data_IF_917724993455
#
_entry.id   IF_917724993455
#
_cell.length_a   1.000
_cell.length_b   1.000
_cell.length_c   1.000
_cell.angle_alpha   90.00
_cell.angle_beta   90.00
_cell.angle_gamma   90.00
#
_symmetry.space_group_name_H-M   'P 1'
#
loop_
_entity.id
_entity.type
_entity.pdbx_description
1 polymer ?
#
# COMPACT_ATOMS: atom_id res chain seq x y z
N UNK A 1 19.71 -3.82 11.08
CA UNK A 1 17.75 -3.19 10.99
C UNK A 1 17.97 -3.33 9.64
N UNK A 2 16.90 -4.11 8.87
CA UNK A 2 17.13 -4.03 7.94
C UNK A 2 16.04 -3.32 6.89
N UNK A 3 16.63 -2.56 5.80
CA UNK A 3 15.60 -1.58 5.20
C UNK A 3 14.75 -1.69 4.82
N UNK A 4 13.44 -1.00 4.95
CA UNK A 4 12.19 -1.87 3.92
C UNK A 4 11.76 -1.16 2.95
N UNK A 5 12.50 -0.38 2.76
CA UNK A 5 12.62 0.66 1.05
C UNK A 5 13.82 0.78 0.73
N UNK A 6 13.77 -0.07 -0.76
CA UNK A 6 14.77 -0.31 -1.50
C UNK A 6 14.77 0.65 -2.21
N UNK A 7 15.86 0.86 -3.31
CA UNK A 7 15.46 2.14 -4.69
C UNK A 7 13.96 1.90 -5.17
N UNK A 8 13.53 1.35 -5.54
CA UNK A 8 11.99 1.22 -5.78
C UNK A 8 11.20 0.56 -5.04
N UNK A 9 10.59 1.22 -3.68
CA UNK A 9 9.44 0.74 -2.87
C UNK A 9 10.01 -0.75 -1.95
N UNK A 10 9.22 -1.04 -1.35
CA UNK A 10 9.14 -2.02 -1.03
C UNK A 10 9.11 -3.56 -1.85
N UNK A 11 10.00 -4.65 -2.05
CA UNK A 11 9.97 -5.35 -3.06
C UNK A 11 10.43 -6.51 -1.90
N UNK A 12 9.48 -8.05 -2.37
CA UNK A 12 10.03 -9.55 -2.00
C UNK A 12 8.98 -10.11 -2.67
N UNK A 13 8.65 -11.24 -2.08
CA UNK A 13 8.09 -12.76 -2.41
C UNK A 13 7.24 -12.40 -1.66
N UNK A 14 5.56 -12.58 -2.53
CA UNK A 14 4.42 -12.45 -1.80
C UNK A 14 4.39 -13.77 -1.04
N UNK A 15 3.67 -13.36 0.22
CA UNK A 15 3.46 -14.29 1.39
C UNK A 15 4.63 -15.00 1.72
N UNK A 16 5.35 -14.19 1.82
CA UNK A 16 6.92 -14.53 2.42
C UNK A 16 7.40 -13.27 3.19
N UNK A 17 8.02 -12.51 2.45
CA UNK A 17 8.99 -11.48 2.78
C UNK A 17 7.48 -10.71 2.53
N UNK A 18 6.55 -10.50 1.28
CA UNK A 18 6.11 -9.15 1.38
C UNK A 18 4.81 -10.03 1.79
N UNK A 19 4.23 -9.96 2.91
CA UNK A 19 3.09 -10.09 3.74
C UNK A 19 1.68 -9.07 3.77
N UNK A 20 0.69 -9.71 3.38
CA UNK A 20 -0.57 -8.76 3.55
C UNK A 20 -0.26 -7.69 4.76
N UNK A 21 -0.26 -8.63 5.84
CA UNK A 21 0.43 -7.74 7.40
C UNK A 21 1.61 -6.65 7.07
N UNK A 22 2.74 -6.43 6.36
CA UNK A 22 3.11 -5.56 5.77
C UNK A 22 2.93 -4.92 5.06
N UNK A 23 1.91 -4.75 3.96
CA UNK A 23 1.21 -3.95 3.15
C UNK A 23 -0.06 -3.71 4.03
N UNK A 24 -0.48 -3.79 4.89
CA UNK A 24 -1.36 -2.77 5.75
C UNK A 24 -0.93 -2.44 6.84
N UNK A 25 0.80 -2.58 7.49
CA UNK A 25 1.40 -1.86 8.26
C UNK A 25 2.10 -0.41 7.35
N UNK A 26 2.30 -0.82 6.03
CA UNK A 26 2.80 0.04 4.97
C UNK A 26 1.57 1.16 4.82
N UNK A 27 0.60 0.87 4.53
CA UNK A 27 -0.59 1.90 3.82
C UNK A 27 -0.92 2.64 5.36
N UNK A 28 -1.00 2.22 6.44
CA UNK A 28 -1.40 2.72 7.58
C UNK A 28 -0.13 3.60 8.41
N UNK A 29 1.29 3.36 8.38
CA UNK A 29 2.18 4.05 8.05
C UNK A 29 2.58 5.34 7.38
N UNK A 30 2.46 4.80 5.97
CA UNK A 30 2.08 6.09 4.76
C UNK A 30 1.20 7.02 4.87
N UNK A 31 -0.13 6.55 4.73
CA UNK A 31 -1.35 7.10 4.79
C UNK A 31 -1.20 8.38 6.19
N UNK A 32 -0.55 7.44 7.32
CA UNK A 32 -0.21 8.97 8.40
C UNK A 32 0.23 9.65 8.20
N UNK A 33 1.65 9.55 7.67
CA UNK A 33 2.46 10.28 6.89
C UNK A 33 1.65 11.63 5.96
N UNK A 34 1.48 10.66 4.51
CA UNK A 34 0.43 11.57 3.89
C UNK A 34 -0.49 12.58 4.72
N UNK A 35 -1.15 12.22 5.63
CA UNK A 35 -2.54 12.97 6.34
C UNK A 35 -1.68 14.27 7.51
N UNK A 36 -0.45 13.82 7.51
CA UNK A 36 0.21 15.10 8.41
C UNK A 36 0.77 15.98 7.26
N UNK A 37 0.33 15.55 6.13
CA UNK A 37 1.44 16.90 5.44
C UNK A 37 -0.26 17.34 4.68
N UNK A 38 -1.27 17.30 5.18
CA UNK A 38 -2.38 18.16 4.71
C UNK A 38 -3.12 17.00 3.20
N UNK A 39 -3.24 16.38 3.08
CA UNK A 39 -3.77 15.31 2.21
C UNK A 39 -5.19 15.44 2.62
N UNK A 40 -5.75 15.83 1.17
CA UNK A 40 -7.40 16.76 1.46
C UNK A 40 -7.99 15.49 0.32
N UNK A 41 -7.31 14.58 -0.83
CA UNK A 41 -7.22 14.05 -1.94
C UNK A 41 -7.58 12.29 -1.37
N UNK A 42 -7.89 11.46 -2.02
CA UNK A 42 -8.36 10.75 -2.43
C UNK A 42 -7.13 10.10 -2.71
N UNK A 43 -6.13 8.99 -2.26
CA UNK A 43 -5.29 7.49 -2.61
C UNK A 43 -5.69 6.68 -3.48
N UNK A 44 -5.17 6.77 -4.76
CA UNK A 44 -5.03 5.89 -5.53
C UNK A 44 -4.53 4.74 -5.05
N UNK A 45 -4.94 3.55 -5.07
CA UNK A 45 -4.07 2.46 -5.33
C UNK A 45 -4.35 1.75 -6.54
N UNK A 46 -3.82 1.33 -7.40
CA UNK A 46 -3.45 0.35 -8.27
C UNK A 46 -2.19 -0.66 -8.26
N UNK A 47 -2.35 -1.65 -9.22
CA UNK A 47 -1.70 -2.52 -9.36
C UNK A 47 -1.41 -3.26 -10.87
N UNK A 48 -0.43 -4.31 -10.88
CA UNK A 48 -0.07 -5.07 -12.00
C UNK A 48 -0.69 -6.17 -12.05
N UNK A 49 -0.83 -7.02 -12.91
CA UNK A 49 -1.63 -8.54 -13.34
C UNK A 49 -1.17 -9.88 -12.45
N UNK A 50 -0.16 -9.58 -11.09
CA UNK A 50 0.21 -10.68 -10.50
C UNK A 50 -0.81 -11.32 -9.60
N UNK A 51 -1.03 -11.72 -9.62
CA UNK A 51 -1.98 -13.17 -8.34
C UNK A 51 -2.26 -12.56 -7.16
N UNK A 52 -1.13 -12.40 -6.75
CA UNK A 52 -0.71 -11.86 -5.48
C UNK A 52 -1.71 -10.38 -5.35
N UNK A 53 -1.69 -9.77 -5.96
CA UNK A 53 -2.53 -7.96 -6.64
C UNK A 53 -3.19 -7.91 -5.61
N UNK A 54 -4.60 -8.63 -6.03
CA UNK A 54 -5.95 -8.72 -4.78
C UNK A 54 -5.20 -8.58 -3.65
N UNK A 55 -4.92 -9.11 -3.18
CA UNK A 55 -4.26 -9.72 -2.00
C UNK A 55 -3.75 -8.78 -1.09
N UNK A 56 -3.03 -7.86 -1.68
CA UNK A 56 -1.93 -7.14 -1.02
C UNK A 56 -2.91 -5.90 -1.50
N UNK A 57 -3.23 -5.29 -2.77
CA UNK A 57 -4.31 -3.74 -2.80
C UNK A 57 -5.22 -4.18 -1.52
N UNK A 58 -6.12 -4.96 -1.23
CA UNK A 58 -6.54 -5.10 -0.11
C UNK A 58 -6.20 -5.03 0.86
N UNK A 59 -5.29 -5.17 1.72
CA UNK A 59 -4.63 -4.76 2.85
C UNK A 59 -3.85 -3.43 2.68
N UNK A 60 -2.87 -3.06 1.61
CA UNK A 60 -2.85 -1.31 1.78
C UNK A 60 -4.01 -0.73 1.84
N UNK A 61 -5.08 -0.92 1.03
CA UNK A 61 -6.58 0.30 1.32
C UNK A 61 -6.84 0.26 2.75
N UNK A 62 -6.63 -0.85 3.05
CA UNK A 62 -7.33 -1.44 4.71
C UNK A 62 -6.85 -0.60 5.60
N UNK A 63 -5.20 -0.63 5.03
CA UNK A 63 -4.24 0.19 5.99
C UNK A 63 -4.50 1.79 6.10
N UNK A 64 -4.17 2.37 4.96
CA UNK A 64 -5.19 3.52 4.59
C UNK A 64 -5.89 4.31 4.59
N UNK A 65 -7.01 3.54 4.90
CA UNK A 65 -8.48 3.75 5.01
C UNK A 65 -8.45 3.86 7.26
N UNK A 66 -7.73 3.18 7.38
CA UNK A 66 -7.30 3.01 9.07
C UNK A 66 -6.95 4.14 10.00
N UNK A 67 -6.26 5.14 8.87
CA UNK A 67 -5.88 6.17 9.34
C UNK A 67 -7.07 7.62 9.15
N UNK A 68 -8.46 7.08 7.85
CA UNK A 68 -9.29 8.39 7.52
C UNK A 68 -9.31 9.11 6.54
N UNK A 69 -8.15 7.62 5.39
CA UNK A 69 -7.80 8.82 4.13
C UNK A 69 -8.80 7.35 3.19
N UNK A 70 -9.54 8.47 2.42
CA UNK A 70 -10.53 7.81 1.32
C UNK A 70 -9.23 7.26 0.01
N UNK A 71 -9.63 5.83 0.02
CA UNK A 71 -8.84 5.02 -1.03
C UNK A 71 -9.63 4.56 -2.13
N UNK A 72 -9.26 4.90 -3.28
CA UNK A 72 -9.66 5.28 -4.79
C UNK A 72 -8.77 3.55 -5.52
N UNK A 73 -9.84 2.61 -5.47
CA UNK A 73 -8.92 1.45 -6.41
C UNK A 73 -9.17 1.79 -7.61
N UNK A 74 -8.07 1.41 -8.54
CA UNK A 74 -8.43 1.64 -10.06
C UNK A 74 -7.71 0.66 -10.67
N UNK A 75 -7.27 -0.59 -9.93
CA UNK A 75 -7.32 -1.82 -10.65
C UNK A 75 -6.48 -2.13 -10.90
N UNK A 76 -6.10 -3.19 -12.33
CA UNK A 76 -4.81 -2.93 -13.16
C UNK A 76 -4.31 -2.29 -14.12
N UNK A 77 -3.61 -1.20 -13.53
CA UNK A 77 -3.02 -0.68 -14.51
C UNK A 77 -1.58 0.15 -14.47
N UNK A 78 -1.14 0.25 -15.90
CA UNK A 78 0.39 0.90 -15.77
C UNK A 78 1.27 1.33 -14.33
N UNK A 79 1.48 1.65 -13.65
CA UNK A 79 2.69 2.52 -12.83
C UNK A 79 3.09 3.34 -13.97
#
# INVERSE_FOLDING_TARGET
>A
MNRLFGTDGVRGVANDFLTPEIAFALGRAGGYVLAAHGARRPVLVGRDTRCSGPMLEAALSAGLCSVGLDVWNVGIVPT
#
